data_IF_708128946924
#
_entry.id   IF_708128946924
#
_cell.length_a   1.000
_cell.length_b   1.000
_cell.length_c   1.000
_cell.angle_alpha   90.00
_cell.angle_beta   90.00
_cell.angle_gamma   90.00
#
_symmetry.space_group_name_H-M   'P 1'
#
loop_
_entity.id
_entity.type
_entity.pdbx_description
1 polymer ?
#
# COMPACT_ATOMS: atom_id res chain seq x y z
N UNK A 1 -23.74 10.53 6.20
CA UNK A 1 -23.07 9.46 5.28
C UNK A 1 -21.61 9.57 4.80
N UNK A 2 -21.08 10.80 4.51
CA UNK A 2 -19.38 10.75 4.28
C UNK A 2 -18.77 10.24 5.15
N UNK A 3 -18.87 10.46 6.61
CA UNK A 3 -17.78 9.36 7.22
C UNK A 3 -17.82 8.25 7.80
N UNK A 4 -19.10 7.47 7.02
CA UNK A 4 -19.11 6.33 7.33
C UNK A 4 -17.88 5.47 5.81
N UNK A 5 -17.36 6.16 5.05
CA UNK A 5 -17.14 5.89 4.38
C UNK A 5 -15.27 5.23 5.18
N UNK A 6 -14.99 6.30 6.26
CA UNK A 6 -13.88 6.37 6.43
C UNK A 6 -13.93 4.57 7.03
N UNK A 7 -14.52 3.71 7.73
CA UNK A 7 -15.07 2.74 8.28
C UNK A 7 -14.57 1.72 7.27
N UNK A 8 -14.62 2.39 5.66
CA UNK A 8 -13.93 1.07 4.85
C UNK A 8 -12.60 0.92 4.37
N UNK A 9 -12.07 2.28 4.76
CA UNK A 9 -10.63 2.93 4.91
C UNK A 9 -9.61 2.46 5.85
N UNK A 10 -9.94 1.14 6.55
CA UNK A 10 -9.13 0.41 7.51
C UNK A 10 -8.10 0.17 6.77
N UNK A 11 -6.48 0.26 7.58
CA UNK A 11 -5.60 -0.53 7.18
C UNK A 11 -4.86 -2.02 6.40
N UNK A 12 -6.30 -2.70 7.19
CA UNK A 12 -6.81 -3.96 6.56
C UNK A 12 -7.12 -4.01 4.96
N UNK A 13 -8.25 -3.54 5.18
CA UNK A 13 -9.13 -2.95 3.50
C UNK A 13 -8.05 -2.55 2.80
N UNK A 14 -7.39 -1.48 3.03
CA UNK A 14 -6.72 -0.77 2.06
C UNK A 14 -5.72 -2.04 1.58
N UNK A 15 -4.52 -2.62 2.18
CA UNK A 15 -4.29 -4.26 2.50
C UNK A 15 -4.65 -4.90 1.19
N UNK A 16 -5.67 -5.30 1.37
CA UNK A 16 -6.36 -6.65 0.93
C UNK A 16 -6.86 -5.91 -0.67
N UNK A 17 -7.76 -4.43 -0.69
CA UNK A 17 -7.66 -3.74 -2.33
C UNK A 17 -6.20 -3.60 -2.83
N UNK A 18 -5.07 -3.17 -2.56
CA UNK A 18 -4.18 -3.00 -2.88
C UNK A 18 -3.18 -4.45 -3.63
N UNK A 19 -3.18 -5.33 -2.93
CA UNK A 19 -2.85 -6.69 -3.08
C UNK A 19 -3.80 -6.99 -4.39
N UNK A 20 -5.48 -6.70 -4.16
CA UNK A 20 -6.11 -7.29 -5.63
C UNK A 20 -5.92 -6.84 -6.89
N UNK A 21 -5.98 -5.60 -6.52
CA UNK A 21 -5.56 -4.59 -7.74
C UNK A 21 -3.93 -4.97 -8.19
N UNK A 22 -3.08 -5.01 -7.42
CA UNK A 22 -1.50 -4.94 -8.01
C UNK A 22 -1.31 -6.69 -8.39
N UNK A 23 -1.73 -7.76 -7.66
CA UNK A 23 -1.05 -8.80 -8.08
C UNK A 23 -2.24 -9.39 -9.85
N UNK A 24 -2.98 -9.09 -9.93
CA UNK A 24 -3.34 -9.39 -11.26
C UNK A 24 -3.08 -8.91 -11.84
N UNK A 25 -2.54 -7.28 -11.95
CA UNK A 25 -1.31 -6.44 -12.64
C UNK A 25 -0.15 -6.93 -13.10
N UNK A 26 0.37 -7.91 -11.83
CA UNK A 26 1.89 -8.65 -12.34
C UNK A 26 1.60 -9.59 -12.78
N UNK A 27 0.57 -10.26 -12.29
CA UNK A 27 0.24 -11.66 -13.18
C UNK A 27 -0.11 -11.38 -15.37
N UNK A 28 -0.80 -10.12 -15.37
CA UNK A 28 -0.76 -9.69 -16.48
C UNK A 28 0.08 -9.44 -17.44
N UNK A 29 1.54 -8.65 -16.38
CA UNK A 29 2.82 -8.33 -17.23
C UNK A 29 3.63 -9.78 -17.70
N UNK A 30 3.26 -10.61 -16.36
CA UNK A 30 4.11 -12.11 -16.68
C UNK A 30 3.44 -12.78 -17.88
N UNK A 31 2.33 -13.12 -18.05
CA UNK A 31 1.62 -13.62 -19.23
C UNK A 31 1.37 -13.17 -20.69
N UNK A 32 1.16 -11.97 -20.73
CA UNK A 32 0.95 -10.67 -21.78
C UNK A 32 1.79 -9.92 -21.90
N UNK A 33 2.64 -9.52 -21.89
CA UNK A 33 4.00 -8.44 -21.46
C UNK A 33 4.10 -7.42 -22.82
N UNK A 34 3.69 -7.81 -24.07
CA UNK A 34 3.94 -7.12 -25.16
C UNK A 34 2.55 -6.91 -25.90
N UNK A 35 1.38 -7.04 -24.95
CA UNK A 35 -0.31 -6.96 -25.18
C UNK A 35 -0.24 -5.54 -25.29
N UNK A 36 -1.41 -4.66 -25.95
CA UNK A 36 -1.66 -3.36 -26.21
C UNK A 36 -2.19 -3.06 -25.42
N UNK A 37 -2.99 -3.93 -24.59
CA UNK A 37 -3.41 -4.17 -23.01
C UNK A 37 -2.65 -3.69 -21.84
N UNK A 38 -1.33 -4.48 -21.87
CA UNK A 38 -0.34 -4.36 -20.72
C UNK A 38 -0.09 -2.85 -21.05
N UNK A 39 0.45 -2.82 -22.31
CA UNK A 39 1.43 -1.07 -22.67
C UNK A 39 0.79 -0.20 -22.55
N UNK A 40 -0.97 0.00 -22.22
CA UNK A 40 -1.63 0.84 -22.03
C UNK A 40 -1.60 0.97 -20.39
N UNK A 41 -1.56 -0.08 -19.62
CA UNK A 41 -1.61 0.50 -18.23
C UNK A 41 -0.44 0.72 -17.71
N UNK A 42 1.06 -0.03 -18.19
CA UNK A 42 2.01 0.59 -17.86
C UNK A 42 2.72 2.03 -18.39
N UNK A 43 1.82 1.90 -19.03
CA UNK A 43 2.22 3.96 -19.93
C UNK A 43 1.41 4.98 -19.38
N UNK A 44 0.46 4.07 -18.53
CA UNK A 44 -0.48 4.74 -17.92
C UNK A 44 0.41 5.76 -16.74
N UNK A 45 0.01 7.03 -16.23
CA UNK A 45 -0.07 7.79 -15.11
C UNK A 45 -1.25 7.41 -14.16
N UNK A 46 -2.12 6.72 -14.63
CA UNK A 46 -3.40 6.25 -13.67
C UNK A 46 -2.68 5.39 -12.71
N UNK A 47 -2.21 4.10 -12.78
CA UNK A 47 -1.83 3.97 -12.02
C UNK A 47 -0.96 3.98 -10.67
N UNK A 48 0.12 4.83 -10.95
CA UNK A 48 0.77 5.63 -9.93
C UNK A 48 0.04 6.58 -9.28
N UNK A 49 -0.67 7.36 -9.75
CA UNK A 49 -1.41 8.68 -9.58
C UNK A 49 -3.12 7.78 -8.44
N UNK A 50 -3.31 6.76 -8.74
CA UNK A 50 -4.12 5.94 -7.60
C UNK A 50 -3.56 5.21 -6.56
N UNK A 51 -2.58 5.13 -6.95
CA UNK A 51 -1.29 4.65 -5.92
C UNK A 51 -0.49 5.59 -4.61
N UNK A 52 -0.14 6.84 -5.36
CA UNK A 52 0.07 7.76 -4.64
C UNK A 52 -0.87 8.30 -3.86
N UNK A 53 -2.43 8.32 -4.07
CA UNK A 53 -3.34 8.94 -3.20
C UNK A 53 -3.52 8.12 -2.32
N UNK A 54 -3.44 6.54 -2.09
CA UNK A 54 -3.83 5.62 -1.30
C UNK A 54 -2.15 5.82 0.12
N UNK A 55 -1.09 6.35 -0.75
CA UNK A 55 -0.33 6.32 0.44
C UNK A 55 -0.40 7.48 0.60
N UNK A 56 -0.57 8.73 0.01
CA UNK A 56 -0.84 10.05 1.18
C UNK A 56 -2.01 9.84 2.04
N UNK A 57 -3.48 8.87 2.17
CA UNK A 57 -4.10 8.50 2.89
C UNK A 57 -3.20 8.06 3.80
N UNK A 58 -2.65 6.86 3.95
CA UNK A 58 -1.81 6.31 4.81
C UNK A 58 -1.22 7.06 5.68
N UNK A 59 -0.31 8.02 4.89
CA UNK A 59 0.56 8.91 5.46
C UNK A 59 0.00 9.64 6.95
N UNK A 60 -1.47 10.16 6.18
CA UNK A 60 -2.36 10.93 6.98
C UNK A 60 -2.83 10.54 8.21
N UNK A 61 -3.19 8.91 7.78
CA UNK A 61 -3.79 7.99 9.29
C UNK A 61 -2.33 7.47 10.34
N UNK A 62 -1.20 7.54 9.57
CA UNK A 62 -0.41 7.40 10.82
C UNK A 62 0.21 8.51 11.27
N UNK A 63 0.08 9.88 10.89
CA UNK A 63 0.36 11.07 11.64
C UNK A 63 -1.09 11.46 12.69
N UNK A 64 -2.18 10.87 12.38
CA UNK A 64 -3.41 11.24 13.32
C UNK A 64 -3.40 10.38 14.47
N UNK A 65 -3.01 8.98 14.11
CA UNK A 65 -2.68 7.87 15.46
C UNK A 65 -1.25 8.35 15.88
N UNK A 66 -0.84 9.00 15.76
CA UNK A 66 0.76 9.06 16.26
C UNK A 66 1.13 8.06 16.39
N UNK A 67 1.61 7.25 14.82
CA UNK A 67 2.27 6.10 14.68
C UNK A 67 3.76 6.51 14.42
N UNK A 68 4.79 5.91 15.60
CA UNK A 68 6.22 6.07 14.82
C UNK A 68 6.76 6.00 13.59
N UNK A 69 6.53 6.70 12.41
CA UNK A 69 7.22 7.25 11.23
C UNK A 69 8.53 6.54 10.88
N UNK A 70 9.50 6.87 11.93
CA UNK A 70 10.72 6.96 11.79
C UNK A 70 10.96 5.28 12.21
N UNK A 71 10.19 4.36 13.04
CA UNK A 71 10.22 2.98 13.04
C UNK A 71 11.07 2.34 11.89
N UNK A 72 10.41 2.61 10.93
CA UNK A 72 11.38 2.08 10.19
C UNK A 72 12.42 1.80 9.99
N UNK A 73 13.19 2.71 10.39
CA UNK A 73 14.94 2.75 10.88
C UNK A 73 15.46 1.52 11.92
N UNK A 74 14.39 1.16 12.77
CA UNK A 74 14.62 0.37 13.28
C UNK A 74 14.99 -1.11 12.90
N UNK A 75 13.81 -1.77 11.89
CA UNK A 75 14.42 -2.64 10.76
C UNK A 75 15.69 -3.42 10.86
N UNK A 76 16.43 -2.60 10.52
CA UNK A 76 18.18 -2.57 10.57
C UNK A 76 19.41 -2.71 11.97
N UNK A 77 18.42 -2.63 12.89
CA UNK A 77 18.99 -2.51 14.40
C UNK A 77 19.04 -3.91 15.22
N UNK A 78 18.14 -4.49 15.24
CA UNK A 78 18.51 -6.14 15.88
C UNK A 78 16.95 -7.25 15.03
N UNK A 79 16.92 -8.38 15.21
CA UNK A 79 16.16 -9.34 14.95
C UNK A 79 14.72 -8.63 15.89
N UNK A 80 14.74 -7.97 17.41
CA UNK A 80 13.68 -7.77 17.77
C UNK A 80 13.09 -6.91 17.69
N UNK A 81 13.97 -5.72 17.47
CA UNK A 81 13.24 -4.61 16.53
C UNK A 81 12.73 -5.07 15.07
N UNK A 82 12.86 -6.00 14.04
CA UNK A 82 12.32 -6.33 12.83
C UNK A 82 11.24 -6.97 13.49
N UNK A 83 10.85 -8.04 14.48
CA UNK A 83 9.24 -8.38 14.89
C UNK A 83 8.66 -7.90 15.60
N UNK A 84 9.50 -6.45 16.20
CA UNK A 84 8.37 -5.74 17.13
C UNK A 84 7.41 -4.37 16.21
N UNK A 85 8.77 -4.05 14.75
CA UNK A 85 7.98 -3.45 13.77
C UNK A 85 7.03 -4.33 13.14
N UNK A 86 7.61 -5.54 12.28
CA UNK A 86 6.63 -6.57 11.52
C UNK A 86 5.25 -6.56 12.21
N UNK A 87 5.07 -6.58 13.73
CA UNK A 87 4.06 -6.96 14.35
C UNK A 87 2.42 -5.64 14.36
N UNK A 88 3.36 -4.61 13.53
CA UNK A 88 2.26 -3.04 13.52
C UNK A 88 1.56 -3.47 11.74
N UNK A 89 0.24 -2.81 11.84
CA UNK A 89 -0.40 -2.93 10.23
C UNK A 89 0.01 -1.78 9.70
N UNK A 90 0.26 -0.83 10.53
CA UNK A 90 0.56 0.85 10.02
C UNK A 90 2.45 0.25 8.70
N UNK A 91 2.84 -0.82 9.29
CA UNK A 91 3.95 -1.10 8.69
C UNK A 91 3.70 -1.93 7.74
N UNK A 92 3.19 -2.66 7.81
CA UNK A 92 2.59 -3.86 6.54
C UNK A 92 1.99 -3.01 5.16
N UNK A 93 2.22 -1.84 5.01
CA UNK A 93 1.86 -1.09 4.19
C UNK A 93 2.14 -0.03 3.39
N UNK A 94 3.89 0.29 4.26
CA UNK A 94 4.67 1.24 3.47
C UNK A 94 5.55 0.43 3.11
#
# INVERSE_FOLDING_TARGET
MLIQFEDYLTFENIYLWTNFGILPFWVMLIILPNSKFSQFFVNSIILPLILSTVYIYIIYQIILLDEPIFDVFKLYLSLDNLYTVFARESFLLV
#
